data_IF_518656911465
#
_entry.id   IF_518656911465
#
_cell.length_a   1.000
_cell.length_b   1.000
_cell.length_c   1.000
_cell.angle_alpha   90.00
_cell.angle_beta   90.00
_cell.angle_gamma   90.00
#
_symmetry.space_group_name_H-M   'P 1'
#
loop_
_entity.id
_entity.type
_entity.pdbx_description
1 polymer ?
#
# COMPACT_ATOMS: atom_id res chain seq x y z
N UNK A 1 9.30 0.05 -1.03
CA UNK A 1 7.42 -0.76 -1.27
C UNK A 1 7.74 -2.36 -1.75
N UNK A 2 8.53 -2.74 -2.26
CA UNK A 2 8.64 -4.28 -2.66
C UNK A 2 8.81 -4.97 -1.56
N UNK A 3 9.83 -4.99 -0.49
CA UNK A 3 10.14 -5.69 0.44
C UNK A 3 8.78 -5.64 1.61
N UNK A 4 8.20 -4.80 1.80
CA UNK A 4 7.15 -4.35 2.59
C UNK A 4 6.00 -5.52 2.06
N UNK A 5 5.75 -5.14 0.68
CA UNK A 5 4.42 -6.24 0.00
C UNK A 5 4.95 -7.41 0.13
N UNK A 6 5.92 -8.32 -0.30
CA UNK A 6 6.37 -9.18 -0.58
C UNK A 6 6.06 -10.06 1.21
N UNK A 7 6.19 -9.39 1.80
CA UNK A 7 6.44 -9.58 3.35
C UNK A 7 5.04 -9.69 3.44
N UNK A 8 3.93 -8.86 3.61
CA UNK A 8 2.62 -8.61 3.37
C UNK A 8 1.99 -10.03 3.03
N UNK A 9 2.50 -10.43 1.73
CA UNK A 9 2.24 -11.23 0.85
C UNK A 9 2.25 -12.71 1.58
N UNK A 10 3.38 -12.89 1.95
CA UNK A 10 4.05 -14.26 2.77
C UNK A 10 3.18 -14.01 4.28
N UNK A 11 3.32 -12.98 4.60
CA UNK A 11 1.75 -13.39 5.73
C UNK A 11 0.84 -13.50 5.49
N UNK A 12 0.20 -13.23 4.68
CA UNK A 12 -1.38 -13.31 3.98
C UNK A 12 -0.92 -15.13 3.56
N UNK A 13 -0.01 -15.63 3.17
CA UNK A 13 -0.61 -17.05 2.53
C UNK A 13 0.50 -17.88 3.71
N UNK A 14 0.75 -17.25 4.73
CA UNK A 14 0.82 -18.14 6.25
C UNK A 14 -0.54 -18.21 6.65
N UNK A 15 -0.75 -17.37 6.71
CA UNK A 15 -3.01 -17.29 7.26
C UNK A 15 -3.19 -18.16 6.45
N UNK A 16 -3.46 -18.08 5.41
CA UNK A 16 -4.51 -18.94 5.44
C UNK A 16 -4.30 -20.37 5.07
N UNK A 17 -2.58 -20.66 5.06
CA UNK A 17 -2.41 -22.01 5.60
C UNK A 17 -2.75 -22.44 6.80
N UNK A 18 -2.44 -21.48 7.63
CA UNK A 18 -3.43 -21.77 9.28
C UNK A 18 -4.37 -21.87 9.02
N UNK A 19 -5.58 -21.67 8.72
CA UNK A 19 -6.78 -21.71 8.41
C UNK A 19 -7.29 -22.53 7.93
N UNK A 20 -6.55 -23.17 6.83
CA UNK A 20 -6.68 -24.67 6.12
C UNK A 20 -6.59 -25.74 7.29
N UNK A 21 -5.50 -25.16 7.68
CA UNK A 21 -5.19 -26.38 9.20
C UNK A 21 -6.21 -26.62 10.28
N UNK A 22 -6.29 -25.38 10.49
CA UNK A 22 -7.68 -25.70 11.46
C UNK A 22 -8.89 -26.08 11.04
N UNK A 23 -9.03 -25.73 9.78
CA UNK A 23 -10.70 -26.29 9.32
C UNK A 23 -10.60 -27.95 8.96
N UNK A 24 -9.52 -28.74 8.87
CA UNK A 24 -9.98 -29.92 7.94
C UNK A 24 -8.90 -30.73 9.01
N UNK A 25 -8.13 -30.29 9.95
CA UNK A 25 -7.65 -30.81 10.83
C UNK A 25 -8.30 -31.35 12.49
N UNK A 26 -8.29 -32.28 12.46
CA UNK A 26 -9.08 -33.51 13.27
C UNK A 26 -8.74 -33.80 14.71
N UNK A 27 -7.24 -33.63 14.19
CA UNK A 27 -6.33 -33.54 15.75
C UNK A 27 -5.99 -32.66 16.44
N UNK A 28 -6.70 -31.49 16.10
CA UNK A 28 -6.62 -30.60 17.19
C UNK A 28 -7.16 -30.52 18.83
N UNK A 29 -6.36 -30.02 19.65
CA UNK A 29 -6.94 -30.71 20.58
C UNK A 29 -7.73 -28.63 21.39
N UNK A 30 -8.72 -28.43 20.70
CA UNK A 30 -9.07 -26.86 21.00
C UNK A 30 -10.79 -27.25 20.39
N UNK A 31 -11.26 -26.10 21.61
CA UNK A 31 -13.19 -26.27 21.26
C UNK A 31 -13.45 -25.54 20.00
N UNK A 32 -14.03 -26.05 19.21
CA UNK A 32 -14.99 -25.38 18.29
C UNK A 32 -14.88 -24.10 18.16
N UNK A 33 -14.98 -23.30 19.28
CA UNK A 33 -15.48 -21.92 19.74
C UNK A 33 -14.25 -21.09 19.33
N UNK A 34 -12.96 -22.30 19.78
CA UNK A 34 -11.25 -21.62 20.01
C UNK A 34 -10.44 -21.68 18.28
N UNK A 35 -11.44 -22.87 17.95
CA UNK A 35 -10.92 -22.84 16.64
C UNK A 35 -11.21 -21.71 15.52
N UNK A 36 -13.06 -21.13 15.95
CA UNK A 36 -13.34 -20.39 15.32
C UNK A 36 -13.23 -19.43 15.35
N UNK A 37 -12.87 -18.84 16.85
CA UNK A 37 -12.34 -17.30 17.06
C UNK A 37 -10.56 -17.12 16.55
N UNK A 38 -9.87 -18.29 16.46
CA UNK A 38 -8.84 -18.25 15.58
C UNK A 38 -8.71 -17.97 14.28
N UNK A 39 -9.65 -18.68 13.63
CA UNK A 39 -10.16 -18.91 11.85
C UNK A 39 -10.24 -16.84 11.68
N UNK A 40 -11.28 -16.42 12.55
CA UNK A 40 -12.05 -15.41 12.78
C UNK A 40 -10.54 -13.99 12.78
N UNK A 41 -9.74 -14.10 13.76
CA UNK A 41 -8.51 -13.44 13.55
C UNK A 41 -7.32 -13.59 12.44
N UNK A 42 -7.49 -14.81 11.96
CA UNK A 42 -6.64 -15.14 10.85
C UNK A 42 -7.08 -14.32 9.23
N UNK A 43 -8.67 -14.18 9.24
CA UNK A 43 -9.62 -14.01 8.37
C UNK A 43 -9.36 -12.30 8.41
N UNK A 44 -9.57 -11.60 9.44
CA UNK A 44 -9.15 -10.36 9.78
C UNK A 44 -7.85 -9.87 9.84
N UNK A 45 -6.81 -10.45 9.65
CA UNK A 45 -5.23 -10.12 9.23
C UNK A 45 -5.22 -10.11 7.90
N UNK A 46 -5.69 -10.96 7.55
CA UNK A 46 -5.63 -11.20 5.75
C UNK A 46 -6.37 -9.95 5.02
N UNK A 47 -7.32 -9.59 5.40
CA UNK A 47 -8.53 -8.38 5.33
C UNK A 47 -6.99 -6.96 5.44
N UNK A 48 -6.39 -6.97 6.93
CA UNK A 48 -5.71 -6.42 6.92
C UNK A 48 -4.65 -5.92 6.01
N UNK A 49 -4.24 -7.20 6.01
CA UNK A 49 -2.85 -7.39 4.49
C UNK A 49 -3.33 -6.52 3.16
N UNK A 50 -4.26 -6.75 2.79
CA UNK A 50 -5.21 -6.76 1.72
C UNK A 50 -5.07 -4.90 1.55
N UNK A 51 -5.65 -4.49 2.89
CA UNK A 51 -6.01 -3.17 3.25
C UNK A 51 -4.41 -2.11 2.81
N UNK A 52 -3.61 -2.61 3.54
CA UNK A 52 -1.91 -2.16 3.85
C UNK A 52 -1.50 -2.64 2.38
N UNK A 53 -1.28 -3.44 1.46
CA UNK A 53 -1.15 -3.23 0.23
C UNK A 53 -1.09 -2.43 -0.85
N UNK A 54 -2.85 -2.38 -0.50
CA UNK A 54 -3.75 -1.34 -1.44
C UNK A 54 -3.16 -0.10 -1.32
N UNK A 55 -3.16 0.06 0.11
CA UNK A 55 -2.83 1.84 0.55
C UNK A 55 -1.14 2.21 0.15
N UNK A 56 -0.18 0.74 0.43
CA UNK A 56 1.59 1.47 0.04
C UNK A 56 1.48 1.26 -1.59
N UNK A 57 0.51 0.38 -2.70
CA UNK A 57 -0.11 0.55 -4.28
C UNK A 57 0.12 2.32 -4.20
N UNK A 58 -0.73 2.50 -3.92
CA UNK A 58 -1.50 4.11 -3.92
C UNK A 58 -0.50 5.14 -3.57
N UNK A 59 0.39 4.94 -2.97
CA UNK A 59 1.14 5.73 -2.31
C UNK A 59 1.83 6.65 -3.00
N UNK A 60 2.38 6.32 -3.99
CA UNK A 60 3.46 7.04 -4.90
C UNK A 60 1.99 7.90 -5.68
N UNK A 61 0.79 7.95 -5.96
CA UNK A 61 0.01 8.23 -7.19
C UNK A 61 -0.82 9.50 -5.94
N UNK A 62 -1.03 8.98 -4.89
CA UNK A 62 -1.44 10.04 -3.60
C UNK A 62 -0.40 10.84 -3.52
N UNK A 63 0.88 10.85 -3.75
CA UNK A 63 2.10 11.92 -3.81
C UNK A 63 1.99 12.90 -5.21
N UNK A 64 1.99 12.03 -6.46
CA UNK A 64 1.53 12.48 -7.73
C UNK A 64 0.32 13.78 -7.80
N UNK A 65 -0.69 13.08 -7.19
CA UNK A 65 -2.00 14.53 -6.76
C UNK A 65 -1.47 15.26 -5.42
N UNK A 66 -0.60 15.16 -5.00
CA UNK A 66 -0.12 16.75 -3.90
C UNK A 66 0.84 17.55 -4.57
N UNK A 67 1.77 16.74 -6.05
CA UNK A 67 2.61 18.03 -6.42
C UNK A 67 1.20 18.78 -7.27
N UNK A 68 0.30 18.20 -8.18
CA UNK A 68 -0.41 18.70 -8.69
C UNK A 68 -1.34 19.86 -8.10
N UNK A 69 -1.42 19.75 -7.17
CA UNK A 69 -1.93 20.55 -5.72
C UNK A 69 -1.24 21.60 -5.46
N UNK A 70 0.16 21.20 -5.43
CA UNK A 70 1.49 22.66 -5.12
C UNK A 70 1.26 23.28 -6.79
N UNK A 71 1.33 22.80 -7.86
CA UNK A 71 1.29 23.57 -9.05
C UNK A 71 0.42 24.17 -9.15
N UNK A 72 -1.04 23.81 -8.70
CA UNK A 72 -1.99 24.45 -8.85
C UNK A 72 -2.16 26.14 -7.90
N UNK A 73 -1.54 25.76 -6.56
CA UNK A 73 -1.38 26.76 -5.71
C UNK A 73 -0.06 27.55 -6.02
N UNK A 74 0.51 27.33 -6.74
CA UNK A 74 1.84 28.17 -7.81
C UNK A 74 0.83 29.03 -8.95
N UNK A 75 -0.18 28.26 -9.39
CA UNK A 75 -0.68 29.13 -10.39
C UNK A 75 -0.79 30.68 -10.04
N UNK A 76 -1.17 30.98 -8.77
CA UNK A 76 -1.60 32.29 -8.22
C UNK A 76 -0.70 33.74 -8.25
N UNK A 77 0.54 32.40 -8.10
CA UNK A 77 1.82 33.43 -7.90
C UNK A 77 2.51 34.37 -8.82
N UNK A 78 2.76 35.51 -8.86
CA UNK A 78 3.00 36.33 -9.78
C UNK A 78 4.12 35.99 -10.88
N UNK A 79 3.94 36.10 -11.93
CA UNK A 79 4.74 35.32 -12.96
C UNK A 79 6.07 36.11 -12.89
N UNK A 80 7.35 35.35 -13.55
CA UNK A 80 8.56 35.41 -12.63
C UNK A 80 9.36 34.52 -12.97
N UNK A 81 10.70 34.51 -12.59
CA UNK A 81 11.45 33.71 -12.74
C UNK A 81 11.59 32.50 -11.39
N UNK A 82 11.07 33.08 -10.23
CA UNK A 82 10.80 32.72 -9.26
C UNK A 82 10.09 31.32 -9.22
N UNK A 83 8.55 31.81 -9.90
CA UNK A 83 7.58 31.20 -10.56
C UNK A 83 8.13 29.80 -11.21
N UNK A 84 8.64 30.00 -12.46
CA UNK A 84 9.08 29.06 -13.47
C UNK A 84 10.40 28.76 -12.42
N UNK A 85 10.91 28.58 -12.03
CA UNK A 85 12.18 27.90 -11.10
C UNK A 85 10.89 26.73 -10.06
N UNK A 86 10.20 27.26 -9.42
CA UNK A 86 9.41 26.35 -8.68
C UNK A 86 8.19 25.25 -10.05
N UNK A 87 7.89 25.83 -10.73
CA UNK A 87 7.38 24.90 -11.76
C UNK A 87 7.97 23.58 -12.01
N UNK A 88 9.59 24.59 -12.80
CA UNK A 88 10.87 23.41 -13.16
C UNK A 88 10.70 22.19 -12.52
N UNK A 89 11.16 22.80 -11.14
CA UNK A 89 11.41 21.95 -9.69
C UNK A 89 10.47 20.91 -9.70
N UNK A 90 8.86 21.09 -9.51
CA UNK A 90 7.95 20.29 -9.42
C UNK A 90 7.50 19.47 -10.58
N UNK A 91 7.96 19.63 -12.15
CA UNK A 91 7.83 18.99 -13.14
C UNK A 91 8.90 18.06 -13.20
N UNK A 92 10.21 18.19 -12.42
CA UNK A 92 11.66 17.57 -11.88
C UNK A 92 11.07 15.94 -11.40
N UNK A 93 10.64 16.58 -10.01
CA UNK A 93 9.75 15.80 -9.55
C UNK A 93 8.92 14.73 -9.73
N UNK A 94 7.91 15.45 -10.69
CA UNK A 94 7.29 14.79 -10.86
C UNK A 94 7.38 13.88 -11.70
N UNK A 95 8.60 13.59 -12.10
CA UNK A 95 9.00 12.90 -13.36
C UNK A 95 9.92 11.74 -12.95
N UNK A 96 10.72 12.19 -11.56
CA UNK A 96 11.10 11.31 -10.45
C UNK A 96 10.09 10.12 -10.44
N UNK A 97 9.24 10.67 -9.78
CA UNK A 97 7.82 9.75 -9.36
C UNK A 97 7.43 8.85 -10.52
N UNK A 98 6.93 9.37 -11.52
CA UNK A 98 6.89 8.54 -12.38
C UNK A 98 7.45 7.43 -13.05
N UNK A 99 9.30 7.77 -13.04
CA UNK A 99 9.94 6.77 -13.18
C UNK A 99 10.21 5.86 -12.32
N UNK A 100 9.93 6.14 -10.79
CA UNK A 100 9.84 4.88 -9.83
C UNK A 100 8.61 4.16 -10.08
N UNK A 101 7.22 4.67 -10.64
CA UNK A 101 6.11 3.98 -11.01
C UNK A 101 6.05 2.61 -11.98
N UNK A 102 6.86 3.36 -13.09
CA UNK A 102 7.04 3.05 -14.50
C UNK A 102 8.32 1.38 -14.35
N UNK A 103 9.41 2.08 -13.28
CA UNK A 103 10.53 1.16 -13.62
C UNK A 103 9.66 -0.11 -12.41
N UNK A 104 9.04 0.34 -11.10
CA UNK A 104 8.65 -1.18 -10.42
C UNK A 104 6.84 -1.98 -10.51
N UNK A 105 6.39 -1.62 -12.16
CA UNK A 105 5.90 -2.59 -12.86
C UNK A 105 6.70 -3.70 -13.51
#
# INVERSE_FOLDING_TARGET
MKKSIDFLEQLSNENYSKITHLRFNNNINESTKQIKARIDILNWANEMVYFYIKKEKGFLEEFLNEIKLQKNQISIIKEGEYKKALLAQLDQLEKEINDRINSGK
#
